data_IF_471969088731
#
_entry.id   IF_471969088731
#
_cell.length_a   1.000
_cell.length_b   1.000
_cell.length_c   1.000
_cell.angle_alpha   90.00
_cell.angle_beta   90.00
_cell.angle_gamma   90.00
#
_symmetry.space_group_name_H-M   'P 1'
#
loop_
_entity.id
_entity.type
_entity.pdbx_description
1 polymer ?
#
# COMPACT_ATOMS: atom_id res chain seq x y z
N UNK A 1 3.95 -16.63 24.43
CA UNK A 1 3.36 -15.44 23.12
C UNK A 1 4.23 -14.42 23.29
N UNK A 2 5.04 -14.60 22.83
CA UNK A 2 6.35 -12.81 22.86
C UNK A 2 5.46 -12.18 22.07
N UNK A 3 4.73 -10.94 22.36
CA UNK A 3 4.48 -9.58 21.50
C UNK A 3 5.45 -9.78 20.82
N UNK A 4 4.79 -9.40 19.37
CA UNK A 4 5.64 -8.88 18.39
C UNK A 4 5.90 -7.23 18.50
N UNK A 5 6.83 -6.35 19.17
CA UNK A 5 7.10 -5.07 19.08
C UNK A 5 7.86 -4.56 17.60
N UNK A 6 7.14 -4.41 16.71
CA UNK A 6 7.40 -3.54 15.30
C UNK A 6 7.96 -2.55 15.69
N UNK A 7 8.28 -1.63 16.47
CA UNK A 7 9.04 -0.53 16.54
C UNK A 7 10.82 -1.34 16.93
N UNK A 8 11.20 -2.75 17.26
CA UNK A 8 12.77 -2.99 17.36
C UNK A 8 13.22 -3.55 16.08
N UNK A 9 12.42 -3.13 14.77
CA UNK A 9 13.15 -3.57 13.47
C UNK A 9 13.84 -2.21 13.25
N UNK A 10 14.56 -1.04 13.53
CA UNK A 10 15.49 -0.37 13.28
C UNK A 10 16.31 -0.88 11.75
N UNK A 11 16.39 -0.65 10.49
CA UNK A 11 17.38 -0.35 9.50
C UNK A 11 18.53 0.03 9.68
N UNK A 12 18.61 0.66 10.76
CA UNK A 12 19.69 1.20 11.06
C UNK A 12 20.89 1.08 10.88
N UNK A 13 21.67 -0.22 10.57
CA UNK A 13 22.70 -1.13 10.22
C UNK A 13 21.84 -2.03 8.61
N UNK A 14 21.92 -1.78 7.56
CA UNK A 14 21.90 -2.54 6.48
C UNK A 14 23.07 -4.08 6.78
N UNK A 15 22.25 -4.75 7.17
CA UNK A 15 23.16 -6.25 7.46
C UNK A 15 22.34 -6.90 5.89
N UNK A 16 23.07 -7.51 5.10
CA UNK A 16 22.58 -8.19 4.07
C UNK A 16 21.12 -9.28 4.42
N UNK A 17 20.17 -9.22 3.60
CA UNK A 17 19.08 -9.74 3.61
C UNK A 17 19.09 -10.57 3.26
N UNK A 18 18.76 -11.79 4.18
CA UNK A 18 19.31 -13.50 3.89
C UNK A 18 17.84 -14.21 3.95
N UNK A 19 16.66 -13.31 4.19
CA UNK A 19 15.62 -14.23 3.48
C UNK A 19 14.60 -12.95 2.65
N UNK A 20 14.37 -13.32 1.46
CA UNK A 20 13.63 -12.59 0.80
C UNK A 20 12.04 -12.76 -0.07
N UNK A 21 11.35 -12.32 0.20
CA UNK A 21 10.17 -12.68 -0.14
C UNK A 21 9.67 -12.25 -1.56
N UNK A 22 9.23 -13.12 -2.93
CA UNK A 22 8.77 -12.82 -3.99
C UNK A 22 7.38 -12.79 -4.30
N UNK A 23 6.58 -11.13 -4.33
CA UNK A 23 5.53 -11.46 -4.36
C UNK A 23 4.95 -10.94 -6.28
N UNK A 24 4.08 -11.67 -6.65
CA UNK A 24 3.90 -11.12 -8.10
C UNK A 24 2.29 -10.51 -8.16
N UNK A 25 2.37 -10.00 -9.39
CA UNK A 25 1.56 -9.76 -9.70
C UNK A 25 0.39 -10.92 -10.18
N UNK A 26 -0.91 -10.91 -9.35
CA UNK A 26 -1.52 -11.87 -9.91
C UNK A 26 -1.97 -12.10 -11.34
N UNK A 27 -2.94 -13.21 -11.97
CA UNK A 27 -3.34 -13.04 -12.80
C UNK A 27 -2.56 -13.03 -14.07
N UNK A 28 -1.07 -12.21 -13.92
CA UNK A 28 -0.25 -11.85 -14.89
C UNK A 28 0.71 -13.38 -15.50
N UNK A 29 0.71 -13.65 -16.85
CA UNK A 29 1.74 -14.94 -16.90
C UNK A 29 2.97 -14.41 -17.41
N UNK A 30 3.29 -13.48 -17.78
CA UNK A 30 4.38 -12.67 -17.93
C UNK A 30 5.09 -12.73 -16.72
N UNK A 31 5.15 -12.47 -15.70
CA UNK A 31 5.86 -12.56 -14.40
C UNK A 31 6.86 -13.59 -14.04
N UNK A 32 5.84 -14.81 -14.67
CA UNK A 32 6.88 -16.09 -14.33
C UNK A 32 7.70 -16.71 -14.73
N UNK A 33 8.34 -15.87 -16.28
CA UNK A 33 10.17 -16.08 -16.07
C UNK A 33 10.91 -14.77 -15.57
N UNK A 34 10.61 -13.59 -15.15
CA UNK A 34 11.37 -12.56 -14.46
C UNK A 34 11.12 -13.60 -12.99
N UNK A 35 10.53 -14.00 -12.29
CA UNK A 35 10.30 -13.98 -10.83
C UNK A 35 11.18 -15.65 -11.07
N UNK A 36 10.90 -16.14 -12.07
CA UNK A 36 12.35 -17.83 -11.50
C UNK A 36 14.03 -17.06 -11.73
N UNK A 37 13.93 -16.48 -12.60
CA UNK A 37 15.21 -15.77 -12.80
C UNK A 37 15.85 -14.90 -11.59
N UNK A 38 14.82 -14.58 -10.70
CA UNK A 38 15.10 -13.82 -9.91
C UNK A 38 15.37 -14.63 -8.72
N UNK A 39 13.76 -15.97 -8.38
CA UNK A 39 14.39 -16.60 -7.36
C UNK A 39 15.70 -17.58 -7.18
N UNK A 40 15.82 -17.72 -8.32
CA UNK A 40 17.26 -18.38 -9.04
C UNK A 40 18.69 -17.80 -8.84
N UNK A 41 18.60 -16.47 -9.16
CA UNK A 41 19.78 -15.44 -8.85
C UNK A 41 19.78 -15.28 -7.58
N UNK A 42 18.55 -15.50 -6.55
CA UNK A 42 18.85 -14.96 -5.16
C UNK A 42 19.53 -16.34 -4.60
N UNK A 43 18.61 -17.57 -5.03
CA UNK A 43 19.00 -18.79 -3.83
C UNK A 43 20.52 -19.49 -4.76
N UNK A 44 21.48 -18.80 -5.83
CA UNK A 44 22.50 -19.07 -6.04
C UNK A 44 23.56 -18.32 -4.98
N UNK A 45 23.32 -17.06 -4.64
CA UNK A 45 23.97 -16.30 -3.71
C UNK A 45 23.52 -16.75 -2.33
N UNK A 46 22.90 -17.59 -1.67
CA UNK A 46 22.94 -18.34 -0.42
C UNK A 46 21.82 -17.79 0.34
N UNK A 47 20.99 -16.83 0.18
CA UNK A 47 19.50 -16.23 0.06
C UNK A 47 18.02 -17.31 -0.02
N UNK A 48 17.76 -17.22 1.54
CA UNK A 48 16.19 -18.02 1.48
C UNK A 48 15.76 -17.32 0.93
N UNK A 49 15.24 -18.05 -0.60
CA UNK A 49 13.61 -17.54 -1.27
C UNK A 49 12.39 -17.99 -0.69
N UNK A 50 11.43 -17.10 -0.29
CA UNK A 50 9.53 -17.15 -0.25
C UNK A 50 9.36 -16.50 -1.57
N UNK A 51 7.56 -17.80 -1.62
CA UNK A 51 7.32 -17.01 -3.39
C UNK A 51 5.32 -17.16 -2.30
N UNK A 52 5.43 -15.70 -1.94
CA UNK A 52 3.65 -15.54 -2.05
C UNK A 52 2.74 -16.18 -2.62
N UNK A 53 2.04 -17.05 -1.61
CA UNK A 53 1.41 -18.20 -2.01
C UNK A 53 0.43 -17.94 -3.10
N UNK A 54 -0.47 -16.91 -3.41
CA UNK A 54 -1.60 -16.76 -4.86
C UNK A 54 -0.38 -16.02 -5.93
N UNK A 55 0.59 -15.91 -5.57
CA UNK A 55 1.55 -15.97 -6.54
C UNK A 55 2.33 -17.14 -7.48
N UNK A 56 2.48 -18.20 -6.00
CA UNK A 56 2.87 -19.44 -6.61
C UNK A 56 1.53 -20.19 -7.03
N UNK A 57 0.51 -20.10 -6.76
CA UNK A 57 -0.18 -20.80 -7.85
C UNK A 57 -0.51 -20.03 -9.32
N UNK A 58 -0.43 -18.96 -9.21
CA UNK A 58 -0.51 -18.40 -10.38
C UNK A 58 0.38 -18.71 -11.48
N UNK A 59 1.87 -18.79 -11.19
CA UNK A 59 3.19 -19.27 -11.84
C UNK A 59 3.42 -20.52 -11.71
N UNK A 60 2.75 -21.94 -10.68
CA UNK A 60 2.94 -23.03 -10.59
C UNK A 60 2.90 -23.98 -11.60
N UNK A 61 2.14 -23.63 -12.76
CA UNK A 61 1.27 -24.15 -13.61
C UNK A 61 3.09 -24.37 -14.50
N UNK A 62 3.94 -23.26 -15.04
CA UNK A 62 5.05 -22.57 -15.78
C UNK A 62 6.28 -23.23 -15.26
N UNK A 63 6.44 -23.08 -13.72
CA UNK A 63 7.86 -22.88 -13.04
C UNK A 63 7.52 -24.25 -12.20
N UNK A 64 8.94 -24.51 -11.72
CA UNK A 64 8.95 -25.94 -10.79
C UNK A 64 9.40 -25.13 -9.18
N UNK A 65 8.44 -24.94 -8.82
CA UNK A 65 8.40 -24.17 -7.59
C UNK A 65 9.19 -24.71 -6.64
N UNK A 66 9.34 -26.12 -6.46
CA UNK A 66 10.32 -27.28 -5.12
C UNK A 66 11.21 -26.83 -4.56
N UNK A 67 12.13 -25.93 -5.26
CA UNK A 67 13.56 -25.48 -4.36
C UNK A 67 13.18 -23.99 -3.49
N UNK A 68 11.95 -24.17 -3.54
CA UNK A 68 11.25 -22.20 -2.75
C UNK A 68 10.37 -22.28 -1.90
N UNK A 69 10.60 -22.22 -0.80
CA UNK A 69 9.38 -22.03 0.34
C UNK A 69 8.06 -21.08 0.12
N UNK A 70 6.88 -21.92 -0.47
CA UNK A 70 5.89 -21.32 -0.72
C UNK A 70 4.61 -20.78 0.84
N UNK A 71 4.87 -19.91 1.03
CA UNK A 71 4.04 -19.28 2.30
C UNK A 71 2.70 -17.92 2.32
N UNK A 72 2.22 -17.39 3.00
CA UNK A 72 1.43 -16.37 2.83
C UNK A 72 2.06 -14.99 3.80
N UNK A 73 1.50 -14.37 3.59
CA UNK A 73 1.70 -12.79 4.00
C UNK A 73 1.93 -12.91 5.66
N UNK A 74 1.70 -13.72 6.06
CA UNK A 74 1.88 -13.83 7.54
C UNK A 74 3.32 -14.42 8.44
N UNK A 75 3.63 -15.41 6.95
CA UNK A 75 4.62 -15.93 7.48
C UNK A 75 5.98 -15.06 6.98
N UNK A 76 5.76 -14.77 5.69
CA UNK A 76 6.41 -13.45 5.24
C UNK A 76 7.12 -12.45 6.05
N UNK A 77 5.56 -11.64 6.38
CA UNK A 77 6.05 -11.01 7.47
C UNK A 77 6.66 -10.85 8.58
N UNK A 78 6.59 -12.64 9.00
CA UNK A 78 7.50 -12.58 10.62
C UNK A 78 8.78 -13.18 10.12
N UNK A 79 9.11 -13.63 9.12
CA UNK A 79 10.39 -14.17 8.49
C UNK A 79 11.14 -13.58 7.43
N UNK A 80 10.34 -12.80 6.61
CA UNK A 80 11.36 -12.15 5.76
C UNK A 80 11.91 -11.12 5.88
N UNK A 81 13.31 -10.65 5.63
CA UNK A 81 13.99 -9.35 5.61
C UNK A 81 13.54 -8.42 4.53
N UNK A 82 12.95 -8.65 3.63
CA UNK A 82 12.86 -7.84 2.72
C UNK A 82 11.73 -8.80 1.44
N UNK A 83 10.75 -7.77 1.27
CA UNK A 83 10.39 -8.51 0.06
C UNK A 83 10.14 -7.47 -1.53
N UNK A 84 10.02 -8.39 -2.22
CA UNK A 84 10.39 -8.02 -3.94
C UNK A 84 9.09 -7.76 -4.59
N UNK A 85 8.72 -7.10 -4.90
CA UNK A 85 7.23 -6.75 -5.59
C UNK A 85 7.53 -6.65 -7.22
N UNK A 86 7.14 -8.04 -7.77
CA UNK A 86 7.22 -7.81 -9.11
C UNK A 86 5.73 -7.61 -10.02
N UNK A 87 5.11 -6.24 -10.57
CA UNK A 87 3.93 -5.62 -10.76
C UNK A 87 4.64 -4.52 -11.18
N UNK A 88 3.37 -3.75 -10.92
CA UNK A 88 2.77 -2.17 -11.17
C UNK A 88 2.87 -2.00 -9.75
N UNK A 89 2.07 -0.78 -9.49
CA UNK A 89 1.60 0.00 -8.11
C UNK A 89 0.67 -0.63 -7.68
N UNK A 90 -0.53 -1.55 -8.53
CA UNK A 90 -1.28 -2.00 -7.43
C UNK A 90 -1.06 -3.31 -7.03
N UNK A 91 -0.53 -3.76 -7.34
CA UNK A 91 0.61 -4.76 -6.68
C UNK A 91 1.19 -4.49 -4.99
N UNK A 92 2.17 -3.05 -5.46
CA UNK A 92 3.14 -2.69 -4.06
C UNK A 92 2.09 -2.97 -3.82
N UNK A 93 1.12 -1.57 -4.12
CA UNK A 93 -0.48 -1.49 -2.90
C UNK A 93 -0.82 -2.37 -1.90
N UNK A 94 -1.41 -3.63 -2.77
CA UNK A 94 -1.64 -5.00 -1.74
C UNK A 94 -0.56 -5.37 -0.92
N UNK A 95 0.65 -5.69 -1.52
CA UNK A 95 1.78 -6.03 -0.72
C UNK A 95 2.42 -5.40 0.61
N UNK A 96 2.13 -3.83 0.47
CA UNK A 96 2.33 -2.96 1.47
C UNK A 96 1.36 -2.84 2.85
N UNK A 97 0.26 -2.85 2.36
CA UNK A 97 -1.34 -2.70 3.19
C UNK A 97 -1.04 -4.34 4.14
N UNK A 98 -0.25 -5.16 3.17
CA UNK A 98 -0.25 -6.83 4.12
C UNK A 98 0.90 -7.10 4.98
N UNK A 99 1.83 -6.55 4.34
CA UNK A 99 3.13 -6.10 5.51
C UNK A 99 3.72 -5.37 6.47
N UNK A 100 2.88 -4.28 5.77
CA UNK A 100 3.36 -3.04 7.09
C UNK A 100 2.88 -2.99 8.86
N UNK A 101 2.09 -3.89 8.90
CA UNK A 101 2.20 -3.97 10.09
C UNK A 101 3.71 -5.13 10.91
N UNK A 102 4.42 -5.44 10.00
CA UNK A 102 5.08 -6.17 9.77
C UNK A 102 6.55 -5.62 9.75
N UNK A 103 7.03 -4.45 9.07
CA UNK A 103 8.02 -3.70 8.97
C UNK A 103 8.53 -4.33 8.01
N UNK A 104 7.95 -5.22 7.29
CA UNK A 104 9.10 -5.67 5.71
C UNK A 104 9.60 -4.72 4.80
N UNK A 105 10.02 -4.08 4.79
CA UNK A 105 11.08 -3.43 3.73
C UNK A 105 10.13 -4.17 1.77
N UNK A 106 9.60 -2.75 1.03
CA UNK A 106 9.57 -3.54 -0.27
C UNK A 106 10.33 -2.43 -1.20
N UNK A 107 10.36 -3.82 -2.11
CA UNK A 107 11.01 -3.12 -3.22
C UNK A 107 10.15 -3.25 -4.60
N UNK A 108 9.99 -2.16 -5.41
CA UNK A 108 9.23 -2.59 -6.61
C UNK A 108 9.47 -2.80 -7.79
N UNK A 109 10.06 -4.10 -8.59
CA UNK A 109 10.27 -4.15 -9.72
C UNK A 109 9.16 -4.18 -10.72
N UNK A 110 9.33 -3.04 -11.76
CA UNK A 110 8.61 -2.64 -12.64
C UNK A 110 7.85 -3.91 -13.95
N UNK A 111 6.95 -4.46 -14.59
CA UNK A 111 6.91 -5.93 -15.70
C UNK A 111 6.40 -4.51 -16.47
N UNK A 112 6.61 -3.46 -16.67
CA UNK A 112 5.92 -3.02 -17.95
C UNK A 112 5.92 -1.00 -17.58
N UNK A 113 5.01 -0.62 -17.53
CA UNK A 113 4.87 0.91 -17.64
C UNK A 113 5.31 1.59 -16.17
N UNK A 114 6.78 1.66 -16.27
CA UNK A 114 7.07 2.33 -14.89
C UNK A 114 5.67 3.11 -14.01
N UNK A 115 5.94 2.60 -12.72
CA UNK A 115 5.30 3.42 -12.02
C UNK A 115 5.76 4.38 -10.67
N UNK A 116 4.80 4.81 -9.59
CA UNK A 116 5.56 5.66 -8.74
C UNK A 116 6.13 5.13 -7.63
N UNK A 117 5.71 3.82 -7.39
CA UNK A 117 6.22 2.82 -6.61
C UNK A 117 7.11 1.74 -7.29
N UNK A 118 7.08 1.88 -8.14
CA UNK A 118 7.87 0.44 -9.32
C UNK A 118 8.91 0.97 -9.88
N UNK A 119 9.88 1.48 -9.63
CA UNK A 119 10.90 2.37 -10.86
C UNK A 119 12.00 1.67 -10.88
N UNK A 120 12.17 0.09 -10.27
CA UNK A 120 13.25 -0.48 -11.14
C UNK A 120 12.56 -1.50 -12.69
N UNK A 121 13.28 -0.96 -13.14
CA UNK A 121 13.16 -1.70 -14.77
C UNK A 121 13.42 -3.32 -14.65
N UNK A 122 12.39 -3.94 -15.33
CA UNK A 122 12.82 -5.83 -15.66
C UNK A 122 14.04 -5.92 -15.91
N UNK A 123 14.77 -4.96 -16.75
CA UNK A 123 15.82 -5.33 -17.53
C UNK A 123 17.19 -5.26 -16.29
N UNK A 124 16.86 -3.83 -15.64
CA UNK A 124 18.15 -3.90 -14.55
C UNK A 124 17.57 -4.43 -13.18
N UNK A 125 16.95 -5.60 -12.86
CA UNK A 125 16.12 -6.27 -11.85
C UNK A 125 17.81 -7.15 -11.39
N UNK A 126 18.43 -7.51 -12.01
CA UNK A 126 19.05 -8.32 -11.68
C UNK A 126 20.51 -7.45 -11.06
N UNK A 127 20.85 -6.33 -11.56
CA UNK A 127 22.12 -5.57 -11.55
C UNK A 127 21.71 -4.84 -10.38
N UNK A 128 19.98 -4.06 -10.18
CA UNK A 128 20.00 -3.64 -8.80
C UNK A 128 19.93 -4.23 -7.58
N UNK A 129 19.68 -5.67 -8.18
CA UNK A 129 19.78 -6.95 -6.90
C UNK A 129 20.81 -7.40 -5.90
N UNK A 130 22.26 -6.64 -6.53
CA UNK A 130 23.62 -6.45 -6.27
C UNK A 130 23.88 -5.61 -4.97
N UNK A 131 23.51 -4.29 -5.61
CA UNK A 131 23.36 -3.56 -5.02
C UNK A 131 22.47 -3.68 -3.51
N UNK A 132 21.45 -4.33 -3.59
CA UNK A 132 20.27 -4.42 -2.74
C UNK A 132 20.98 -5.14 -1.35
N UNK A 133 21.38 -6.62 -2.08
CA UNK A 133 21.94 -7.65 -1.19
C UNK A 133 23.23 -7.13 -0.65
N UNK A 134 23.86 -5.74 -1.24
CA UNK A 134 25.04 -5.74 -0.86
C UNK A 134 24.74 -4.31 0.20
N UNK A 135 23.58 -4.59 0.83
CA UNK A 135 23.53 -3.02 1.53
C UNK A 135 23.46 -1.58 0.63
N UNK A 136 23.94 -1.56 -0.16
CA UNK A 136 23.90 -0.47 -1.18
C UNK A 136 22.69 0.21 -1.51
N UNK A 137 21.39 0.76 -0.75
CA UNK A 137 20.42 1.24 -1.16
C UNK A 137 20.07 2.81 0.32
N UNK A 138 18.67 3.28 -0.22
CA UNK A 138 18.81 4.29 0.88
C UNK A 138 17.61 4.02 1.16
N UNK A 139 16.96 3.57 2.37
CA UNK A 139 15.71 3.24 2.89
C UNK A 139 14.69 4.66 2.90
N UNK A 140 13.22 4.21 2.15
CA UNK A 140 12.05 5.50 1.92
C UNK A 140 11.20 4.99 3.23
N UNK A 141 11.17 5.66 4.27
CA UNK A 141 9.49 5.74 5.08
C UNK A 141 8.70 6.24 4.45
N UNK A 142 7.41 5.44 4.47
CA UNK A 142 5.88 5.68 3.97
C UNK A 142 4.88 6.08 4.58
N UNK A 143 3.83 6.74 5.27
CA UNK A 143 3.21 6.69 6.03
C UNK A 143 2.09 6.13 5.54
N UNK A 144 1.30 5.27 6.43
CA UNK A 144 0.14 4.54 6.00
C UNK A 144 -0.77 5.30 6.79
N UNK A 145 -1.93 5.42 6.33
CA UNK A 145 -3.60 5.15 6.73
C UNK A 145 -4.19 4.85 7.22
N UNK A 146 -4.71 3.96 8.75
CA UNK A 146 -5.17 3.41 9.41
C UNK A 146 -6.43 3.95 9.61
N UNK A 147 -7.49 2.87 9.11
CA UNK A 147 -9.31 3.74 9.58
C UNK A 147 -9.83 2.55 9.97
N UNK A 148 -11.14 3.04 10.67
CA UNK A 148 -11.96 2.03 11.15
C UNK A 148 -13.86 2.75 10.47
N UNK A 149 -13.99 1.63 10.31
CA UNK A 149 -15.70 2.04 10.14
C UNK A 149 -16.51 1.48 11.62
N UNK A 150 -17.14 2.20 11.64
CA UNK A 150 -17.89 2.04 12.57
C UNK A 150 -19.65 2.13 12.74
N UNK A 151 -20.60 1.56 13.07
CA UNK A 151 -22.01 1.16 13.08
C UNK A 151 -22.34 1.55 14.25
N UNK A 152 -23.27 2.19 14.89
CA UNK A 152 -23.46 1.85 16.09
C UNK A 152 -22.78 1.38 17.28
N UNK A 153 -21.84 2.35 16.87
CA UNK A 153 -20.74 2.49 17.84
C UNK A 153 -20.27 0.75 18.23
N UNK A 154 -20.14 0.02 17.00
CA UNK A 154 -19.43 -0.67 16.67
C UNK A 154 -18.44 -1.34 15.96
N UNK A 155 -17.53 -1.32 15.85
CA UNK A 155 -16.24 -2.04 14.27
C UNK A 155 -16.85 -2.74 13.59
N UNK A 156 -17.37 -2.19 12.10
CA UNK A 156 -17.36 -3.13 11.36
C UNK A 156 -16.61 -3.89 10.52
N UNK A 157 -15.33 -2.72 10.27
CA UNK A 157 -14.39 -2.98 9.18
C UNK A 157 -13.19 -2.23 9.80
N UNK A 158 -11.78 -2.29 9.71
CA UNK A 158 -10.64 -1.73 9.74
C UNK A 158 -9.74 -2.41 8.56
N UNK A 159 -9.42 -1.20 8.72
CA UNK A 159 -7.97 -1.79 7.39
C UNK A 159 -6.97 -0.31 7.34
N UNK A 160 -5.83 -0.77 6.70
CA UNK A 160 -5.07 -0.03 5.94
C UNK A 160 -4.65 0.71 4.68
N UNK A 161 -4.32 1.94 4.43
CA UNK A 161 -4.03 2.39 3.09
C UNK A 161 -2.84 2.53 2.72
N UNK A 162 -2.41 2.46 1.35
CA UNK A 162 -0.61 3.64 1.75
C UNK A 162 -1.16 4.64 1.04
N UNK A 163 -1.77 4.47 -0.04
CA UNK A 163 -2.50 5.73 -1.27
C UNK A 163 -3.78 6.65 -0.48
N UNK A 164 -4.77 6.14 -0.25
CA UNK A 164 -6.04 6.81 0.29
C UNK A 164 -6.95 6.06 0.92
N UNK A 165 -7.98 6.57 1.79
CA UNK A 165 -9.10 5.72 2.24
C UNK A 165 -9.95 6.76 1.50
N UNK A 166 -10.60 6.33 0.57
CA UNK A 166 -12.33 7.07 -0.40
C UNK A 166 -13.58 6.42 0.79
N UNK A 167 -14.47 7.44 0.56
CA UNK A 167 -15.53 7.48 1.23
C UNK A 167 -16.42 8.02 0.27
N UNK A 168 -17.67 7.01 -0.37
CA UNK A 168 -18.32 7.52 -1.66
C UNK A 168 -19.90 7.22 -1.84
N UNK A 169 -20.50 7.97 -2.35
CA UNK A 169 -22.08 7.50 -2.40
C UNK A 169 -22.14 5.92 -2.81
N UNK A 170 -21.04 5.08 -3.49
CA UNK A 170 -21.30 4.15 -4.19
C UNK A 170 -22.07 4.10 -5.78
N UNK A 171 -22.58 2.71 -6.21
CA UNK A 171 -23.35 3.05 -7.49
C UNK A 171 -24.13 3.78 -8.30
N UNK A 172 -24.71 3.91 -6.85
CA UNK A 172 -26.71 4.54 -7.61
C UNK A 172 -27.31 5.75 -6.39
N UNK A 173 -25.97 5.93 -5.46
CA UNK A 173 -26.27 6.73 -4.56
C UNK A 173 -26.51 7.98 -4.98
N UNK A 174 -27.90 8.34 -4.46
CA UNK A 174 -27.86 10.09 -4.23
C UNK A 174 -26.70 10.69 -3.53
N UNK A 175 -25.68 11.92 -3.63
CA UNK A 175 -25.22 13.00 -3.01
C UNK A 175 -25.24 11.89 -1.37
N UNK A 176 -23.87 11.73 -1.18
CA UNK A 176 -23.66 11.70 0.80
C UNK A 176 -23.76 12.73 1.60
N UNK A 177 -23.83 13.08 2.30
CA UNK A 177 -23.85 14.08 3.56
C UNK A 177 -23.22 13.74 4.78
N UNK A 178 -22.24 14.22 4.98
CA UNK A 178 -21.56 14.23 6.49
C UNK A 178 -20.73 15.14 6.98
N UNK A 179 -20.48 14.89 8.08
CA UNK A 179 -19.55 16.07 8.68
C UNK A 179 -18.20 15.49 8.96
N UNK A 180 -17.10 16.65 8.64
CA UNK A 180 -15.99 16.39 9.31
C UNK A 180 -15.64 16.58 10.57
N UNK A 181 -14.49 16.17 10.98
CA UNK A 181 -14.03 16.37 12.53
C UNK A 181 -12.35 16.29 12.51
N UNK A 182 -11.95 17.19 12.92
CA UNK A 182 -10.80 17.05 13.09
C UNK A 182 -10.49 16.73 14.13
N UNK A 183 -9.68 16.16 14.96
CA UNK A 183 -8.89 16.47 16.48
C UNK A 183 -10.12 16.64 17.51
N UNK A 184 -11.75 16.16 17.07
CA UNK A 184 -12.85 16.07 17.86
C UNK A 184 -13.14 17.33 17.37
N UNK A 185 -12.56 18.24 16.37
CA UNK A 185 -12.97 19.81 16.23
C UNK A 185 -14.07 19.40 15.38
N UNK A 186 -15.30 20.00 15.04
CA UNK A 186 -16.56 20.64 14.00
C UNK A 186 -16.02 21.36 12.88
N UNK A 187 -15.24 20.99 11.77
CA UNK A 187 -14.57 21.32 10.18
C UNK A 187 -16.31 21.94 9.46
N UNK A 188 -16.62 21.21 8.93
CA UNK A 188 -17.87 21.25 8.27
C UNK A 188 -18.54 20.08 7.76
N UNK A 189 -20.25 20.50 7.41
CA UNK A 189 -21.05 20.01 6.68
C UNK A 189 -20.96 19.79 5.51
N UNK A 190 -20.78 18.77 4.89
CA UNK A 190 -20.60 18.92 3.41
C UNK A 190 -21.53 17.62 2.69
N UNK A 191 -22.44 18.20 1.35
CA UNK A 191 -23.19 17.29 0.55
C UNK A 191 -21.97 17.04 -0.72
N UNK A 192 -21.89 15.89 -1.08
CA UNK A 192 -20.98 15.39 -2.19
C UNK A 192 -20.91 14.30 -2.45
N UNK A 193 -19.99 13.68 -4.03
CA UNK A 193 -19.86 12.43 -4.07
C UNK A 193 -19.08 11.28 -3.41
N UNK A 194 -18.16 12.56 -2.45
CA UNK A 194 -17.31 11.29 -1.38
C UNK A 194 -16.06 12.31 -0.71
N UNK A 195 -15.26 11.60 -0.33
CA UNK A 195 -14.54 12.48 0.14
C UNK A 195 -13.21 11.44 0.04
N UNK A 196 -11.79 12.08 -0.21
CA UNK A 196 -10.59 11.15 -0.72
C UNK A 196 -9.77 11.60 1.31
N UNK A 197 -9.47 11.23 1.64
CA UNK A 197 -8.05 11.15 2.37
C UNK A 197 -7.10 10.50 2.15
N UNK A 198 -6.35 11.65 1.39
CA UNK A 198 -5.15 10.63 1.07
C UNK A 198 -3.82 11.44 1.75
N UNK A 199 -2.77 10.13 1.58
CA UNK A 199 -1.44 9.89 2.43
C UNK A 199 -0.72 11.38 1.23
N UNK A 200 0.64 11.31 1.60
CA UNK A 200 1.77 12.51 0.37
C UNK A 200 1.77 11.19 -0.77
N UNK A 201 1.84 9.88 -0.29
CA UNK A 201 2.39 8.84 -1.75
C UNK A 201 0.90 8.68 -2.66
N UNK A 202 -0.10 8.86 -2.00
CA UNK A 202 -1.74 8.82 -2.67
C UNK A 202 -1.99 10.40 -4.01
N UNK A 203 -1.13 11.34 -2.81
CA UNK A 203 -1.49 12.70 -3.83
C UNK A 203 -0.97 12.51 -5.24
N UNK A 204 -0.61 11.64 -5.73
CA UNK A 204 -0.38 11.21 -7.33
C UNK A 204 -1.16 10.51 -7.95
N UNK A 205 -2.14 9.90 -7.36
CA UNK A 205 -3.31 9.21 -7.24
C UNK A 205 -4.28 9.56 -7.40
N UNK A 206 -5.41 8.97 -6.68
CA UNK A 206 -6.87 9.59 -6.78
C UNK A 206 -7.13 10.69 -6.89
N UNK A 207 -6.76 11.28 -5.65
CA UNK A 207 -6.40 12.67 -4.86
C UNK A 207 -6.22 13.40 -6.23
N UNK A 208 -4.99 13.35 -7.13
CA UNK A 208 -4.61 14.33 -8.11
C UNK A 208 -5.82 14.43 -8.93
N UNK A 209 -6.56 13.32 -9.47
CA UNK A 209 -7.53 13.41 -10.63
C UNK A 209 -8.36 13.88 -10.00
N UNK A 210 -8.94 14.05 -8.54
CA UNK A 210 -10.28 15.20 -7.65
C UNK A 210 -9.79 16.69 -7.77
N UNK A 211 -8.48 17.11 -8.04
CA UNK A 211 -7.85 18.32 -7.93
C UNK A 211 -7.20 18.15 -6.85
N UNK A 212 -7.10 17.20 -5.92
CA UNK A 212 -5.79 17.34 -4.86
C UNK A 212 -4.64 18.03 -5.17
N UNK A 213 -3.35 18.20 -4.05
CA UNK A 213 -2.46 18.82 -3.64
C UNK A 213 -1.30 17.89 -4.15
N UNK A 214 -0.22 17.94 -5.12
CA UNK A 214 0.53 17.01 -4.92
C UNK A 214 1.65 16.97 -3.65
N UNK A 215 1.76 16.49 -2.71
CA UNK A 215 2.59 15.76 -1.99
C UNK A 215 3.97 15.29 -2.12
N UNK A 216 4.42 16.11 -1.25
CA UNK A 216 6.26 15.55 -1.75
C UNK A 216 6.21 14.31 -0.65
N UNK A 217 7.05 12.77 -0.99
CA UNK A 217 6.41 11.62 0.16
C UNK A 217 7.15 11.69 1.16
N UNK A 218 7.46 12.87 2.12
CA UNK A 218 8.56 12.93 3.22
C UNK A 218 7.44 14.00 3.90
N UNK A 219 6.34 14.26 3.12
CA UNK A 219 5.52 15.98 3.88
C UNK A 219 4.84 14.94 4.74
N UNK A 220 4.62 15.45 6.12
CA UNK A 220 3.89 15.56 7.36
C UNK A 220 2.38 16.06 7.36
N UNK A 221 1.31 15.19 6.48
CA UNK A 221 0.51 15.53 5.83
C UNK A 221 -0.13 14.70 5.72
N UNK A 222 -1.73 15.03 5.66
CA UNK A 222 -2.99 13.85 4.88
C UNK A 222 -3.90 15.07 4.35
N UNK A 223 -4.36 14.76 2.84
CA UNK A 223 -5.22 15.63 1.92
C UNK A 223 -6.29 15.29 2.08
N UNK A 224 -7.28 16.43 2.58
CA UNK A 224 -8.59 15.85 2.63
C UNK A 224 -9.07 16.51 1.11
N UNK A 225 -9.64 15.68 0.05
CA UNK A 225 -10.15 16.26 -1.09
C UNK A 225 -11.67 15.98 -1.60
N UNK A 226 -12.25 16.82 -1.41
CA UNK A 226 -13.92 16.57 -1.87
C UNK A 226 -13.82 16.18 -3.38
N UNK A 227 -14.92 14.83 -3.05
CA UNK A 227 -15.79 14.62 -4.60
C UNK A 227 -16.75 15.76 -4.83
N UNK A 228 -16.51 16.35 -6.21
CA UNK A 228 -17.48 17.11 -6.58
C UNK A 228 -18.77 17.49 -5.42
N UNK A 229 -17.98 18.38 -4.91
CA UNK A 229 -18.84 18.96 -3.47
C UNK A 229 -19.94 20.20 -4.12
N UNK A 230 -21.02 20.20 -3.29
CA UNK A 230 -22.08 20.77 -3.79
C UNK A 230 -21.66 22.40 -3.39
N UNK A 231 -20.69 22.63 -2.66
CA UNK A 231 -20.56 24.04 -1.96
C UNK A 231 -19.09 24.83 -2.62
N UNK A 232 -19.22 26.12 -3.84
CA UNK A 232 -18.66 26.35 -4.71
C UNK A 232 -16.96 27.26 -3.66
N UNK A 233 -17.39 27.29 -2.81
CA UNK A 233 -16.19 27.84 -1.82
C UNK A 233 -15.25 26.17 -0.87
N UNK A 234 -15.60 25.54 -1.03
CA UNK A 234 -15.63 23.90 -0.76
C UNK A 234 -13.90 23.93 -1.57
N UNK A 235 -12.18 23.74 -1.15
CA UNK A 235 -10.97 23.40 -1.51
C UNK A 235 -10.57 22.40 -1.04
N UNK A 236 -9.53 21.44 -1.44
CA UNK A 236 -9.03 20.40 -0.47
C UNK A 236 -8.38 21.42 0.29
N UNK A 237 -8.12 20.22 1.66
CA UNK A 237 -7.24 21.17 2.55
C UNK A 237 -6.24 19.81 3.01
N UNK A 238 -4.90 20.52 3.92
CA UNK A 238 -4.04 19.14 3.91
C UNK A 238 -4.13 19.56 5.70
N UNK A 239 -4.10 18.85 6.11
CA UNK A 239 -3.97 18.81 7.84
C UNK A 239 -2.75 17.94 8.59
N UNK A 240 -2.60 17.86 9.52
CA UNK A 240 -1.30 17.12 9.78
C UNK A 240 -1.39 15.52 9.93
N UNK A 241 0.04 14.94 10.14
CA UNK A 241 -0.40 13.25 9.59
C UNK A 241 -0.65 12.71 10.97
N UNK A 242 -0.23 13.39 12.32
CA UNK A 242 -1.02 13.03 13.28
C UNK A 242 -2.62 13.61 13.65
N UNK A 243 -3.22 13.87 12.59
CA UNK A 243 -4.37 14.12 13.17
C UNK A 243 -5.37 13.23 13.16
N UNK A 244 -6.03 13.05 14.38
CA UNK A 244 -7.41 12.14 14.36
C UNK A 244 -8.48 12.71 12.95
N UNK A 245 -9.26 11.92 12.56
CA UNK A 245 -10.00 12.46 11.37
C UNK A 245 -11.41 11.79 11.14
N UNK A 246 -11.93 12.36 11.74
CA UNK A 246 -13.63 11.38 11.62
C UNK A 246 -14.66 11.87 10.52
N UNK A 247 -15.09 10.79 9.74
CA UNK A 247 -16.27 11.43 9.16
C UNK A 247 -17.52 11.04 9.85
N UNK A 248 -18.49 11.68 9.60
CA UNK A 248 -19.71 11.14 10.67
C UNK A 248 -20.83 11.51 9.54
N UNK A 249 -21.64 10.31 9.19
CA UNK A 249 -22.38 9.88 7.65
C UNK A 249 -24.08 10.57 8.08
N UNK A 250 -24.53 11.66 7.85
CA UNK A 250 -25.45 12.12 8.32
C UNK A 250 -26.94 11.58 7.30
N UNK A 251 -26.47 11.21 5.95
CA UNK A 251 -27.26 10.66 5.03
C UNK A 251 -26.49 9.96 3.78
N UNK A 252 -27.34 8.59 3.27
CA UNK A 252 -26.94 7.97 2.69
C UNK A 252 -26.94 6.87 2.16
N UNK A 253 -27.50 6.74 0.86
CA UNK A 253 -28.77 5.19 0.62
C UNK A 253 -27.28 4.44 0.81
N UNK A 254 -26.26 4.16 0.08
CA UNK A 254 -25.28 2.79 -0.07
C UNK A 254 -23.94 3.41 0.07
N UNK A 255 -23.39 4.23 1.31
CA UNK A 255 -21.82 4.84 1.31
C UNK A 255 -20.85 3.71 1.22
N UNK A 256 -20.16 3.62 0.30
CA UNK A 256 -18.38 2.91 0.64
C UNK A 256 -17.85 3.52 0.68
N UNK A 257 -16.68 2.36 1.73
CA UNK A 257 -15.50 2.78 2.03
C UNK A 257 -14.39 1.97 1.39
N UNK A 258 -13.41 2.71 0.73
CA UNK A 258 -12.31 1.49 -0.21
C UNK A 258 -11.10 2.60 -0.05
N UNK A 259 -10.27 1.51 0.27
CA UNK A 259 -8.41 1.02 1.42
C UNK A 259 -7.68 0.71 -0.43
N UNK A 260 -7.11 1.96 -0.96
CA UNK A 260 -6.49 1.97 -1.87
C UNK A 260 -7.02 1.53 -3.30
N UNK A 261 -8.29 1.79 -3.43
CA UNK A 261 -9.17 1.43 -4.76
C UNK A 261 -9.86 -0.02 -4.56
N UNK A 262 -9.72 -0.82 -3.36
CA UNK A 262 -10.52 -1.97 -3.17
C UNK A 262 -11.53 -1.84 -2.08
#
# INVERSE_FOLDING_TARGET
>A
MQEFDPMNRSFASASSPRTIALVGKYHSMEIAESLRRLAEYLYERGITVFIERETAEHIGKKVDLSRWVTCGFNDIGAHADLAIVLGGDGTMLNAARRLARYCVPLVGVNQGRLGFMTDIAREDMLTCMDDLIDGRFTPEDRMLLAAEVTRDGKEIASNMALNDVVVDKGAIGRLIEFELFIDGEFIYNLRSDGLIVSTPTGSTAYSMSAGGPILHPTTAGIALVPLCPHALSNRPIIVNDSADIELRIASADDPRVHFDGQ
#
